data_IF_581899725418
#
_entry.id   IF_581899725418
#
_cell.length_a   1.000
_cell.length_b   1.000
_cell.length_c   1.000
_cell.angle_alpha   90.00
_cell.angle_beta   90.00
_cell.angle_gamma   90.00
#
_symmetry.space_group_name_H-M   'P 1'
#
loop_
_entity.id
_entity.type
_entity.pdbx_description
1 polymer ?
#
# COMPACT_ATOMS: atom_id res chain seq x y z
N UNK A 1 -0.52 -17.04 0.91
CA UNK A 1 -1.50 -16.30 -0.32
C UNK A 1 -2.03 -17.12 -1.49
N UNK A 2 -3.50 -17.01 -1.58
CA UNK A 2 -3.59 -18.41 -2.53
C UNK A 2 -4.07 -17.05 -3.50
N UNK A 3 -3.81 -17.53 -5.08
CA UNK A 3 -4.09 -17.20 -6.09
C UNK A 3 -5.40 -17.38 -7.05
N UNK A 4 -6.60 -16.80 -7.02
CA UNK A 4 -7.74 -17.04 -7.62
C UNK A 4 -7.32 -16.60 -9.39
N UNK A 5 -7.54 -17.56 -10.11
CA UNK A 5 -8.25 -16.73 -11.62
C UNK A 5 -9.20 -17.11 -11.93
N UNK A 6 -9.74 -15.77 -12.77
CA UNK A 6 -11.49 -15.72 -13.12
C UNK A 6 -11.73 -16.73 -14.20
N UNK A 7 -12.87 -17.10 -14.50
CA UNK A 7 -12.76 -18.00 -16.05
C UNK A 7 -13.29 -16.85 -16.87
N UNK A 8 -13.38 -15.97 -16.57
CA UNK A 8 -14.82 -14.81 -17.37
C UNK A 8 -16.41 -14.85 -17.39
N UNK A 9 -16.77 -16.28 -16.39
CA UNK A 9 -18.44 -16.73 -16.13
C UNK A 9 -18.67 -16.12 -15.23
N UNK A 10 -17.42 -15.27 -14.27
CA UNK A 10 -17.64 -15.18 -12.89
C UNK A 10 -17.40 -15.95 -12.20
N UNK A 11 -17.17 -16.87 -12.28
CA UNK A 11 -16.19 -18.39 -11.58
C UNK A 11 -14.79 -17.99 -11.43
N UNK A 12 -14.05 -18.41 -10.26
CA UNK A 12 -12.75 -18.65 -9.70
C UNK A 12 -12.55 -19.67 -10.05
N UNK A 13 -11.45 -20.61 -10.33
CA UNK A 13 -10.33 -21.94 -9.79
C UNK A 13 -9.30 -21.03 -9.13
N UNK A 14 -9.22 -21.87 -8.31
CA UNK A 14 -7.91 -21.52 -7.28
C UNK A 14 -6.29 -22.83 -8.16
N UNK A 15 -5.22 -21.62 -8.46
CA UNK A 15 -4.05 -22.31 -8.19
C UNK A 15 -3.15 -22.65 -7.12
N UNK A 16 -2.35 -23.06 -6.98
CA UNK A 16 -1.23 -23.58 -6.27
C UNK A 16 -1.29 -22.79 -5.41
N UNK A 17 -0.98 -22.71 -3.75
CA UNK A 17 -0.95 -21.64 -3.06
C UNK A 17 0.34 -21.67 -2.94
N UNK A 18 0.64 -20.26 -3.60
CA UNK A 18 2.53 -18.93 -3.23
C UNK A 18 2.46 -18.68 -1.67
N UNK A 19 3.20 -19.86 -1.77
CA UNK A 19 4.11 -20.02 0.34
C UNK A 19 5.17 -18.34 0.06
N UNK A 20 4.34 -17.30 0.01
CA UNK A 20 5.77 -16.25 -0.20
C UNK A 20 6.31 -16.12 1.33
N UNK A 21 5.88 -16.81 2.36
CA UNK A 21 6.42 -16.39 3.65
C UNK A 21 5.64 -16.89 4.82
N UNK A 22 6.58 -17.78 5.46
CA UNK A 22 5.46 -18.46 7.17
C UNK A 22 4.89 -17.30 8.11
N UNK A 23 5.28 -15.69 7.77
CA UNK A 23 4.47 -14.45 8.36
C UNK A 23 3.15 -14.29 7.94
N UNK A 24 2.63 -13.93 8.99
CA UNK A 24 1.11 -13.27 8.71
C UNK A 24 0.82 -12.00 7.60
N UNK A 25 0.63 -12.44 6.24
CA UNK A 25 0.57 -11.21 5.43
C UNK A 25 -0.84 -10.90 6.09
N UNK A 26 -1.10 -9.39 5.73
CA UNK A 26 -2.13 -8.93 6.04
C UNK A 26 -2.86 -7.77 4.99
N UNK A 27 -1.82 -7.23 3.96
CA UNK A 27 -2.29 -6.74 2.61
C UNK A 27 -1.88 -7.24 1.76
N UNK A 28 -2.82 -6.76 0.50
CA UNK A 28 -2.19 -7.44 -0.83
C UNK A 28 -2.48 -6.06 -1.88
N UNK A 29 -1.93 -6.00 -2.78
CA UNK A 29 -2.14 -4.72 -4.12
C UNK A 29 -1.28 -5.51 -4.99
N UNK A 30 -1.91 -5.26 -6.18
CA UNK A 30 -1.50 -5.30 -7.43
C UNK A 30 -1.15 -4.57 -8.39
N UNK A 31 -0.07 -4.49 -9.62
CA UNK A 31 0.34 -3.06 -10.17
C UNK A 31 1.14 -3.58 -11.00
N UNK A 32 1.63 -2.68 -12.20
CA UNK A 32 2.81 -2.92 -12.57
C UNK A 32 3.91 -2.10 -11.89
N UNK A 33 4.22 -2.81 -11.22
CA UNK A 33 5.78 -2.23 -9.91
C UNK A 33 6.99 -2.13 -11.13
N UNK A 34 7.17 -2.92 -12.10
CA UNK A 34 8.83 -2.69 -12.58
C UNK A 34 7.84 -2.41 -14.39
N UNK A 35 9.03 -2.43 -15.30
CA UNK A 35 8.96 -2.09 -16.57
C UNK A 35 8.94 -3.23 -17.51
N UNK A 36 8.52 -4.64 -16.90
CA UNK A 36 8.22 -5.62 -17.69
C UNK A 36 6.74 -5.71 -18.26
N UNK A 37 5.80 -5.06 -18.11
CA UNK A 37 4.43 -5.21 -18.60
C UNK A 37 3.70 -6.45 -17.81
N UNK A 38 4.16 -6.98 -16.58
CA UNK A 38 3.38 -7.96 -16.59
C UNK A 38 2.90 -7.66 -15.15
N UNK A 39 1.82 -7.96 -14.17
CA UNK A 39 1.32 -7.05 -13.22
C UNK A 39 2.26 -8.24 -11.44
N UNK A 40 2.29 -7.27 -11.00
CA UNK A 40 3.39 -7.31 -10.05
C UNK A 40 2.25 -7.37 -8.08
N UNK A 41 2.96 -8.40 -7.61
CA UNK A 41 2.26 -8.12 -6.15
C UNK A 41 2.99 -7.31 -5.15
N UNK A 42 2.92 -6.44 -4.18
CA UNK A 42 3.06 -6.24 -3.08
C UNK A 42 2.07 -6.41 -1.81
N UNK A 43 3.10 -6.84 -0.89
CA UNK A 43 2.40 -7.61 0.10
C UNK A 43 3.07 -7.12 1.89
N UNK A 44 2.25 -6.78 2.61
CA UNK A 44 2.62 -6.59 3.95
C UNK A 44 2.66 -7.25 4.67
N UNK A 45 3.81 -7.72 6.21
CA UNK A 45 3.65 -8.76 6.78
C UNK A 45 3.59 -8.22 8.20
N UNK A 46 2.99 -8.24 9.35
CA UNK A 46 2.58 -7.54 10.45
C UNK A 46 3.69 -8.05 11.46
N UNK A 47 4.37 -9.26 11.75
CA UNK A 47 4.94 -9.38 13.05
C UNK A 47 6.24 -9.59 12.38
N UNK A 48 7.05 -9.35 11.33
CA UNK A 48 8.26 -8.95 11.25
C UNK A 48 8.53 -7.37 10.27
N UNK A 49 7.53 -6.61 10.27
CA UNK A 49 7.34 -5.41 9.84
C UNK A 49 8.19 -5.05 8.17
N UNK A 50 7.53 -6.24 7.29
CA UNK A 50 8.03 -5.91 5.51
C UNK A 50 6.80 -5.18 5.20
N UNK A 51 7.39 -5.45 3.78
CA UNK A 51 6.97 -5.36 2.42
C UNK A 51 7.40 -5.93 1.60
N UNK A 52 6.59 -7.00 0.94
CA UNK A 52 7.31 -7.82 0.02
C UNK A 52 6.91 -7.37 -1.50
N UNK A 53 8.00 -7.21 -2.43
CA UNK A 53 7.51 -6.87 -3.94
C UNK A 53 7.88 -8.14 -4.53
N UNK A 54 6.85 -8.92 -4.81
CA UNK A 54 6.99 -9.80 -6.27
C UNK A 54 6.71 -9.72 -7.80
N UNK A 55 7.42 -9.88 -8.80
CA UNK A 55 7.51 -9.13 -9.89
C UNK A 55 6.90 -10.87 -10.48
N UNK A 56 5.83 -10.42 -11.20
CA UNK A 56 5.06 -11.23 -12.11
C UNK A 56 5.98 -11.85 -13.38
N UNK A 57 5.86 -13.08 -13.57
CA UNK A 57 6.58 -13.96 -14.82
C UNK A 57 5.54 -13.57 -15.91
N UNK A 58 4.03 -12.92 -15.97
CA UNK A 58 2.85 -13.05 -17.01
C UNK A 58 2.35 -14.02 -17.40
N UNK A 59 2.91 -15.91 -16.55
CA UNK A 59 1.77 -16.50 -16.60
C UNK A 59 0.73 -17.10 -15.31
N UNK A 60 0.85 -16.08 -14.27
CA UNK A 60 0.18 -16.14 -13.16
C UNK A 60 0.84 -16.47 -12.21
N UNK A 61 2.39 -17.15 -12.16
CA UNK A 61 3.17 -17.08 -11.31
C UNK A 61 4.17 -15.75 -10.86
N UNK A 62 5.47 -16.17 -10.02
CA UNK A 62 5.89 -14.93 -9.42
C UNK A 62 6.99 -15.39 -9.25
N UNK A 63 8.00 -14.66 -9.15
CA UNK A 63 9.44 -14.64 -8.81
C UNK A 63 9.79 -14.38 -7.27
N UNK A 64 11.15 -14.50 -6.55
CA UNK A 64 11.32 -14.53 -5.11
C UNK A 64 10.84 -13.35 -4.30
N UNK A 65 10.28 -12.92 -3.59
CA UNK A 65 10.13 -11.92 -2.87
C UNK A 65 11.19 -10.79 -2.69
N UNK A 66 11.40 -9.53 -3.21
CA UNK A 66 12.20 -8.63 -2.74
C UNK A 66 11.63 -8.27 -1.63
N UNK A 67 12.13 -7.96 0.01
CA UNK A 67 11.80 -7.40 0.78
C UNK A 67 12.30 -6.04 1.31
N UNK A 68 11.06 -5.33 2.00
CA UNK A 68 11.58 -3.83 2.31
C UNK A 68 11.14 -3.54 3.39
N UNK A 69 12.06 -2.88 4.63
CA UNK A 69 11.41 -3.01 5.80
C UNK A 69 10.70 -2.12 5.88
N UNK A 70 9.27 -1.71 6.64
CA UNK A 70 8.18 -0.44 6.28
C UNK A 70 8.33 -0.33 7.84
N UNK A 71 8.49 -1.12 9.05
CA UNK A 71 8.73 -0.55 10.81
C UNK A 71 7.43 -0.33 11.10
N UNK A 72 6.66 -0.92 12.37
CA UNK A 72 5.59 -0.88 12.97
C UNK A 72 4.05 -0.98 12.44
N UNK A 73 4.13 -2.76 12.52
CA UNK A 73 2.96 -3.41 11.89
C UNK A 73 2.30 -3.08 11.08
N UNK A 74 3.20 -3.22 9.47
CA UNK A 74 2.03 -3.06 9.07
C UNK A 74 0.79 -3.28 8.21
N UNK A 75 -0.48 -3.04 7.98
CA UNK A 75 -2.09 -3.04 7.62
C UNK A 75 -2.04 -2.75 6.14
N UNK A 76 -2.34 -1.76 5.61
CA UNK A 76 -2.71 -1.26 4.13
C UNK A 76 -1.89 -0.79 3.74
N UNK A 77 -2.33 -1.22 2.44
CA UNK A 77 -1.57 -0.61 1.11
C UNK A 77 -2.18 -0.42 0.02
N UNK A 78 -1.40 0.81 -0.55
CA UNK A 78 -2.38 1.93 -1.49
C UNK A 78 -1.21 2.11 -2.80
N UNK A 79 -1.34 1.74 -3.86
CA UNK A 79 -0.48 2.22 -5.33
C UNK A 79 -1.04 3.70 -4.93
N UNK A 80 -0.11 4.62 -5.74
CA UNK A 80 -0.53 5.59 -6.38
C UNK A 80 0.53 6.21 -6.75
N UNK A 81 0.59 7.22 -8.02
CA UNK A 81 2.02 8.11 -8.69
C UNK A 81 1.76 9.24 -7.25
N UNK A 82 2.86 9.34 -6.02
CA UNK A 82 3.29 10.23 -5.20
C UNK A 82 4.06 11.29 -4.89
N UNK A 83 5.29 11.02 -6.32
CA UNK A 83 5.68 12.11 -6.48
C UNK A 83 5.92 13.22 -7.78
N UNK A 84 5.36 12.47 -8.87
CA UNK A 84 4.89 12.36 -9.79
C UNK A 84 6.19 12.21 -11.22
N UNK A 85 6.66 11.18 -10.86
CA UNK A 85 7.55 10.29 -11.59
C UNK A 85 7.00 9.60 -12.71
N UNK A 86 5.88 9.32 -12.99
CA UNK A 86 5.24 8.90 -13.16
C UNK A 86 5.39 7.04 -13.29
N UNK A 87 6.29 6.67 -12.29
CA UNK A 87 6.09 5.16 -11.50
C UNK A 87 5.08 5.02 -10.50
N UNK A 88 4.23 4.12 -10.34
CA UNK A 88 3.83 3.20 -9.16
C UNK A 88 4.38 3.18 -7.88
N UNK A 89 4.08 4.36 -6.74
CA UNK A 89 4.67 4.04 -5.33
C UNK A 89 3.56 3.21 -4.86
N UNK A 90 4.21 3.02 -3.78
CA UNK A 90 3.39 2.24 -2.49
C UNK A 90 3.29 2.83 -1.09
N UNK A 91 2.01 3.33 -0.88
CA UNK A 91 1.74 3.82 0.39
C UNK A 91 1.37 2.84 1.69
N UNK A 92 2.22 2.60 3.06
CA UNK A 92 2.08 1.19 3.43
C UNK A 92 1.28 1.94 5.21
N UNK A 93 0.16 1.43 5.54
CA UNK A 93 0.32 2.17 6.78
C UNK A 93 0.93 1.45 7.86
N UNK A 94 1.09 2.03 8.57
CA UNK A 94 2.39 1.87 10.42
C UNK A 94 1.07 1.30 11.10
N UNK A 95 0.31 0.89 11.22
CA UNK A 95 -0.66 0.61 12.74
C UNK A 95 -0.17 0.42 13.97
N UNK A 96 1.24 0.32 14.18
CA UNK A 96 1.85 0.32 15.02
C UNK A 96 1.94 2.02 15.56
N UNK A 97 2.05 2.76 14.92
CA UNK A 97 2.54 3.89 14.99
C UNK A 97 1.00 4.77 14.33
N UNK A 98 1.51 6.01 14.71
CA UNK A 98 0.19 7.72 14.00
C UNK A 98 0.81 7.92 12.80
N UNK A 99 1.43 6.73 11.80
CA UNK A 99 2.23 6.98 10.69
C UNK A 99 1.60 6.27 9.88
N UNK A 100 2.49 6.69 8.14
CA UNK A 100 2.28 5.40 7.26
C UNK A 100 3.63 5.69 6.42
N UNK A 101 4.43 4.58 5.62
CA UNK A 101 5.14 5.20 5.01
C UNK A 101 4.82 5.30 3.50
N UNK A 102 5.34 6.09 2.90
CA UNK A 102 5.44 5.74 1.26
C UNK A 102 6.74 5.40 0.75
N UNK A 103 6.63 4.51 0.31
CA UNK A 103 7.99 3.97 -0.67
C UNK A 103 8.22 4.21 -2.31
N UNK A 104 8.91 5.24 -2.37
CA UNK A 104 8.83 5.58 -4.01
C UNK A 104 9.37 4.46 -4.65
N UNK A 105 9.07 4.19 -6.22
CA UNK A 105 9.83 3.33 -7.12
C UNK A 105 10.51 4.01 -7.68
N UNK A 106 11.55 3.34 -8.30
CA UNK A 106 12.77 4.09 -9.40
C UNK A 106 11.84 3.37 -10.36
N UNK A 107 10.96 2.86 -11.20
CA UNK A 107 10.58 2.54 -12.13
C UNK A 107 11.08 1.13 -12.68
N UNK A 108 11.68 0.44 -12.03
CA UNK A 108 12.58 -0.70 -11.65
C UNK A 108 11.99 -1.68 -11.05
N UNK A 109 11.26 -1.41 -10.64
CA UNK A 109 10.58 -2.01 -9.13
C UNK A 109 11.07 -1.74 -7.77
N UNK A 110 12.37 -0.80 -7.68
CA UNK A 110 13.06 -0.48 -6.55
C UNK A 110 12.43 0.69 -5.26
N UNK A 111 11.83 -0.48 -4.21
CA UNK A 111 11.46 0.65 -3.53
C UNK A 111 11.86 0.70 -2.29
N UNK A 112 13.36 1.07 -2.48
CA UNK A 112 14.44 1.24 -1.13
C UNK A 112 14.10 2.55 -0.37
N UNK A 113 13.77 3.74 -1.71
CA UNK A 113 13.81 5.14 -0.93
C UNK A 113 12.31 5.00 -0.51
N UNK A 114 12.42 5.15 0.75
CA UNK A 114 10.92 5.31 1.45
C UNK A 114 11.05 6.82 2.79
N UNK A 115 9.60 7.57 2.72
CA UNK A 115 9.77 8.62 3.98
C UNK A 115 8.69 8.60 4.67
N UNK A 116 8.62 8.70 5.90
CA UNK A 116 7.68 8.51 6.76
C UNK A 116 6.57 9.86 7.06
N UNK A 117 5.29 9.17 6.66
CA UNK A 117 4.94 10.34 6.96
C UNK A 117 3.75 10.30 8.45
N UNK A 118 3.45 11.66 8.80
CA UNK A 118 2.61 11.62 9.89
C UNK A 118 1.03 11.39 9.75
N UNK A 119 0.36 10.50 10.29
CA UNK A 119 -1.00 10.40 10.27
C UNK A 119 -1.76 10.79 11.75
N UNK A 120 -1.82 11.73 12.19
CA UNK A 120 -2.24 12.55 13.20
C UNK A 120 -3.81 11.89 13.99
N UNK A 121 -3.95 12.08 14.82
CA UNK A 121 -5.42 11.28 15.28
C UNK A 121 -5.65 9.87 15.47
N UNK A 122 -4.13 9.15 15.47
CA UNK A 122 -4.34 7.53 15.33
C UNK A 122 -4.31 6.59 14.37
N UNK A 123 -3.56 5.09 14.66
CA UNK A 123 -2.79 4.53 13.97
C UNK A 123 -3.92 4.24 13.05
N UNK A 124 -3.61 4.66 11.12
CA UNK A 124 -4.09 4.46 10.42
C UNK A 124 -4.11 3.37 9.90
N UNK A 125 -5.34 2.37 9.72
CA UNK A 125 -5.73 0.96 9.11
C UNK A 125 -5.80 0.90 7.74
N UNK A 126 -6.60 1.83 6.89
CA UNK A 126 -6.50 1.78 5.31
C UNK A 126 -6.40 3.03 4.79
N UNK A 127 -6.18 2.85 3.87
CA UNK A 127 -5.45 4.27 3.39
C UNK A 127 -6.55 4.18 1.40
N UNK A 128 -6.80 5.17 1.38
CA UNK A 128 -7.72 5.68 0.23
C UNK A 128 -6.82 6.40 -0.56
N UNK A 129 -7.04 6.58 -2.01
CA UNK A 129 -6.31 7.85 -3.04
C UNK A 129 -7.23 8.49 -3.77
N UNK A 130 -7.55 9.76 -4.03
CA UNK A 130 -8.08 10.31 -5.15
C UNK A 130 -7.27 11.53 -5.41
N UNK A 131 -7.97 12.67 -6.21
CA UNK A 131 -7.67 13.93 -6.35
C UNK A 131 -8.46 14.87 -5.52
N UNK A 132 -8.17 14.94 -4.43
CA UNK A 132 -9.27 15.74 -2.79
C UNK A 132 -9.25 16.88 -3.28
N UNK A 133 -8.11 17.75 -3.35
CA UNK A 133 -8.31 19.27 -3.53
C UNK A 133 -8.29 20.04 -4.53
N UNK A 134 -8.83 18.61 -5.93
CA UNK A 134 -8.27 19.64 -6.98
C UNK A 134 -6.83 19.90 -7.99
N UNK A 135 -6.02 19.86 -6.78
CA UNK A 135 -4.46 19.86 -7.59
C UNK A 135 -3.87 19.54 -8.45
N UNK A 136 -4.50 18.47 -8.89
CA UNK A 136 -3.81 17.15 -10.01
C UNK A 136 -3.25 16.25 -9.32
N UNK A 137 -3.01 16.50 -8.00
CA UNK A 137 -1.92 15.77 -7.46
C UNK A 137 -2.67 14.18 -6.31
N UNK A 138 -2.06 13.12 -6.90
CA UNK A 138 -3.17 12.50 -5.70
C UNK A 138 -2.91 12.58 -4.09
N UNK A 139 -3.63 12.39 -3.71
CA UNK A 139 -3.93 12.46 -2.33
C UNK A 139 -4.48 11.50 -1.27
N UNK A 140 -4.23 11.23 -0.51
CA UNK A 140 -4.58 10.06 0.49
C UNK A 140 -5.72 10.92 1.51
N UNK A 141 -6.76 9.48 2.06
CA UNK A 141 -7.78 9.56 2.81
C UNK A 141 -7.22 8.45 3.78
N UNK A 142 -7.30 8.48 5.08
CA UNK A 142 -7.41 7.39 5.99
C UNK A 142 -8.11 7.03 6.93
N UNK A 143 -8.40 6.01 6.94
CA UNK A 143 -9.76 5.59 7.74
C UNK A 143 -8.56 4.94 8.88
N UNK A 144 -9.01 5.26 10.38
CA UNK A 144 -8.75 5.24 11.82
C UNK A 144 -9.72 3.95 12.27
N UNK A 145 -8.94 2.98 12.81
CA UNK A 145 -9.97 2.26 14.45
C UNK A 145 -8.80 2.62 15.37
N UNK A 146 -9.57 3.26 15.76
CA UNK A 146 -9.34 3.42 17.23
C UNK A 146 -10.28 2.60 18.57
N UNK A 147 -9.63 2.63 19.57
CA UNK A 147 -10.27 2.39 20.62
C UNK A 147 -11.80 2.59 21.25
N UNK A 148 -11.52 4.13 20.98
CA UNK A 148 -12.53 5.26 21.94
C UNK A 148 -13.04 5.82 20.29
N UNK A 149 -12.44 6.24 19.63
CA UNK A 149 -12.77 7.02 18.45
C UNK A 149 -12.62 6.52 17.32
N UNK A 150 -13.30 6.25 15.62
CA UNK A 150 -13.37 6.46 14.68
C UNK A 150 -13.24 8.07 14.08
N UNK A 151 -11.97 8.02 13.36
CA UNK A 151 -11.59 9.59 12.53
C UNK A 151 -11.24 8.87 11.00
N UNK A 152 -11.89 9.59 10.02
CA UNK A 152 -10.84 10.31 8.95
C UNK A 152 -9.91 11.18 9.02
N UNK A 153 -8.75 11.08 8.38
CA UNK A 153 -7.86 11.72 7.99
C UNK A 153 -8.08 12.29 6.39
N UNK A 154 -7.96 13.36 6.41
CA UNK A 154 -6.98 13.72 4.51
C UNK A 154 -5.99 14.52 4.81
N UNK A 155 -5.17 13.45 3.79
CA UNK A 155 -3.81 13.67 3.99
C UNK A 155 -3.56 14.42 2.45
N UNK A 156 -2.85 15.36 2.22
CA UNK A 156 -3.06 16.40 1.10
C UNK A 156 -1.63 16.15 0.67
N UNK A 157 -0.85 15.90 -0.68
CA UNK A 157 -0.13 15.64 -1.07
C UNK A 157 0.75 16.96 -1.97
N UNK A 158 2.09 16.97 -0.99
CA UNK A 158 2.82 18.54 -2.09
C UNK A 158 3.62 18.95 -2.68
N UNK A 159 3.10 17.27 -3.92
CA UNK A 159 4.47 17.19 -4.53
C UNK A 159 5.59 16.62 -4.74
N UNK A 160 6.43 16.83 -3.52
CA UNK A 160 7.71 16.28 -2.96
C UNK A 160 8.00 15.56 -2.07
N UNK A 161 6.44 14.32 -2.33
CA UNK A 161 6.80 13.12 -1.62
C UNK A 161 6.22 13.52 -0.34
N UNK A 162 5.82 14.39 0.70
CA UNK A 162 5.08 15.03 1.85
C UNK A 162 3.31 15.14 2.05
N UNK A 163 2.91 14.21 2.85
CA UNK A 163 1.75 14.71 3.53
C UNK A 163 1.21 15.73 4.72
N UNK A 164 0.60 16.46 4.13
CA UNK A 164 -0.10 17.37 5.15
C UNK A 164 -1.25 17.31 5.84
N UNK A 165 -2.01 17.52 6.22
CA UNK A 165 -3.21 17.25 7.11
C UNK A 165 -4.17 18.48 6.79
N UNK A 166 -5.10 18.35 6.15
CA UNK A 166 -5.85 19.77 6.20
C UNK A 166 -6.94 19.40 6.84
N UNK A 167 -7.64 18.32 7.30
CA UNK A 167 -8.84 18.72 8.67
C UNK A 167 -8.84 16.86 8.83
N UNK A 168 -8.97 16.58 10.33
CA UNK A 168 -9.49 15.57 10.65
C UNK A 168 -11.39 15.49 10.66
N UNK A 169 -11.67 14.58 9.95
CA UNK A 169 -13.64 14.79 9.86
C UNK A 169 -12.98 13.42 10.93
N UNK A 170 -14.41 13.77 12.09
CA UNK A 170 -15.07 12.97 13.07
C UNK A 170 -15.95 12.23 12.73
N UNK A 171 -16.26 10.89 12.36
CA UNK A 171 -17.63 10.16 12.11
C UNK A 171 -17.72 9.52 13.30
N UNK A 172 -19.43 9.83 13.72
CA UNK A 172 -20.18 9.96 15.13
C UNK A 172 -20.15 8.40 15.21
N UNK A 173 -20.27 7.81 15.85
CA UNK A 173 -20.46 6.42 16.75
C UNK A 173 -21.79 5.42 16.17
#
# INVERSE_FOLDING_TARGET
LSILFGSGDGSFYKTDTLTITQQRAAGVVIGYLDNDNHLDLAVTTQNNSRLLILSGNGDGTFANPVEYITSGNPYGLQLGDYDNDLDLDIAVTNGGGNSFYVHYNDGMGDFSNKVLQPAPNGPPTFLVKGFINNDNFLDLASAKGGKTTNTLDILINDQSGNFSTDTAVTTGK
#
